data_IF_174193897588
#
_entry.id   IF_174193897588
#
_cell.length_a   1.000
_cell.length_b   1.000
_cell.length_c   1.000
_cell.angle_alpha   90.00
_cell.angle_beta   90.00
_cell.angle_gamma   90.00
#
_symmetry.space_group_name_H-M   'P 1'
#
loop_
_entity.id
_entity.type
_entity.pdbx_description
1 polymer ?
#
# COMPACT_ATOMS: atom_id res chain seq x y z
N UNK A 1 21.63 -0.95 36.28
CA UNK A 1 20.97 -0.87 35.51
C UNK A 1 21.06 -2.31 34.23
N UNK A 2 19.71 -2.34 34.34
CA UNK A 2 19.24 -3.59 33.86
C UNK A 2 17.79 -4.00 33.26
N UNK A 3 17.26 -2.85 33.64
CA UNK A 3 15.84 -2.46 32.99
C UNK A 3 15.42 -1.65 31.74
N UNK A 4 16.38 -1.24 31.66
CA UNK A 4 16.51 -0.39 30.00
C UNK A 4 16.34 -1.44 28.35
N UNK A 5 16.84 -2.41 28.38
CA UNK A 5 16.90 -3.47 27.49
C UNK A 5 15.75 -3.78 26.89
N UNK A 6 15.17 -4.19 27.85
CA UNK A 6 13.53 -5.48 27.61
C UNK A 6 12.77 -4.32 26.86
N UNK A 7 12.36 -3.08 26.85
CA UNK A 7 11.73 -2.28 26.10
C UNK A 7 11.58 -1.77 24.45
N UNK A 8 12.69 -2.40 24.03
CA UNK A 8 13.25 -2.50 22.60
C UNK A 8 13.06 -3.54 21.89
N UNK A 9 12.28 -5.01 22.49
CA UNK A 9 11.95 -6.19 21.84
C UNK A 9 10.81 -5.52 21.03
N UNK A 10 10.90 -5.56 19.57
CA UNK A 10 9.50 -5.85 18.69
C UNK A 10 8.67 -5.03 18.41
N UNK A 11 8.54 -4.09 18.85
CA UNK A 11 7.61 -3.29 18.33
C UNK A 11 8.34 -2.78 16.45
N UNK A 12 8.47 -3.86 15.69
CA UNK A 12 8.18 -3.65 14.19
C UNK A 12 6.98 -3.47 13.77
N UNK A 13 6.65 -2.37 13.67
CA UNK A 13 5.44 -1.84 12.70
C UNK A 13 5.54 -2.48 11.61
N UNK A 14 4.73 -3.19 11.66
CA UNK A 14 3.95 -4.00 10.30
C UNK A 14 4.06 -2.90 9.11
N UNK A 15 4.08 -3.05 8.40
CA UNK A 15 4.02 -2.01 6.99
C UNK A 15 2.63 -1.91 6.88
N UNK A 16 1.93 -1.18 5.32
CA UNK A 16 0.67 -1.26 5.29
C UNK A 16 0.54 -1.82 3.60
N UNK A 17 -0.37 -2.48 3.50
CA UNK A 17 -0.47 -3.02 2.39
C UNK A 17 -2.02 -2.11 1.74
N UNK A 18 -1.65 -0.90 0.84
CA UNK A 18 -3.08 -0.80 0.00
C UNK A 18 -3.23 -1.14 -1.22
N UNK A 19 -4.38 -1.58 -1.73
CA UNK A 19 -5.18 -2.06 -3.17
C UNK A 19 -5.85 -1.57 -4.00
N UNK A 20 -5.72 -0.91 -4.96
CA UNK A 20 -6.54 -0.19 -5.77
C UNK A 20 -6.38 -1.05 -7.18
N UNK A 21 -7.92 -0.65 -7.56
CA UNK A 21 -7.59 -1.17 -9.54
C UNK A 21 -7.39 -0.14 -10.27
N UNK A 22 -7.06 -0.55 -11.44
CA UNK A 22 -6.92 0.51 -12.13
C UNK A 22 -7.41 1.54 -12.68
N UNK A 23 -8.58 0.74 -12.57
CA UNK A 23 -9.74 1.56 -12.99
C UNK A 23 -11.10 2.39 -12.20
N UNK A 24 -10.13 2.55 -11.12
CA UNK A 24 -11.37 2.69 -10.36
C UNK A 24 -10.78 4.65 -10.52
N UNK A 25 -11.94 5.52 -10.45
CA UNK A 25 -11.36 6.43 -10.65
C UNK A 25 -11.31 7.82 -9.51
N UNK A 26 -10.17 8.35 -9.52
CA UNK A 26 -9.90 8.97 -8.46
C UNK A 26 -10.58 10.16 -7.74
N UNK A 27 -11.52 10.59 -8.35
CA UNK A 27 -12.64 11.10 -7.29
C UNK A 27 -13.54 10.60 -6.65
N UNK A 28 -13.54 9.17 -6.75
CA UNK A 28 -14.27 7.74 -5.80
C UNK A 28 -13.88 7.76 -4.82
N UNK A 29 -12.13 7.85 -4.74
CA UNK A 29 -11.86 7.55 -3.49
C UNK A 29 -12.51 8.42 -2.40
N UNK A 30 -12.29 7.59 -1.02
CA UNK A 30 -13.30 8.24 0.12
C UNK A 30 -12.12 9.50 0.78
N UNK A 31 -12.54 10.10 0.72
CA UNK A 31 -11.85 11.70 1.35
C UNK A 31 -10.70 10.90 2.45
N UNK A 32 -11.71 9.67 3.34
CA UNK A 32 -9.78 9.48 4.33
C UNK A 32 -9.12 8.40 3.89
N UNK A 33 -9.26 7.95 2.62
CA UNK A 33 -8.07 7.39 2.04
C UNK A 33 -7.24 8.24 2.03
N UNK A 34 -7.24 10.04 1.57
CA UNK A 34 -5.79 10.62 1.67
C UNK A 34 -4.39 10.71 2.28
N UNK A 35 -4.98 11.06 3.78
CA UNK A 35 -3.80 10.44 5.04
C UNK A 35 -2.47 9.28 4.28
N UNK A 36 -3.47 8.17 3.74
CA UNK A 36 -3.24 6.99 3.71
C UNK A 36 -1.98 7.06 2.55
N UNK A 37 -2.75 7.86 1.39
CA UNK A 37 -2.18 7.95 0.17
C UNK A 37 -0.75 8.75 0.21
N UNK A 38 -0.75 9.92 1.17
CA UNK A 38 0.40 10.42 1.54
C UNK A 38 1.23 10.04 2.08
N UNK A 39 1.50 8.95 2.98
CA UNK A 39 2.08 8.32 3.42
C UNK A 39 2.91 7.16 3.08
N UNK A 40 2.61 6.72 1.75
CA UNK A 40 3.14 5.67 0.87
C UNK A 40 5.02 6.12 1.07
N UNK A 41 5.06 4.75 0.82
CA UNK A 41 6.99 4.57 0.61
C UNK A 41 6.90 4.06 -0.87
N UNK A 42 6.49 3.49 -1.17
CA UNK A 42 6.37 2.83 -2.73
C UNK A 42 4.66 2.61 -3.45
N UNK A 43 4.91 2.65 -4.85
CA UNK A 43 3.46 2.54 -5.44
C UNK A 43 3.76 1.28 -6.51
N UNK A 44 3.72 0.34 -6.08
CA UNK A 44 3.60 -0.86 -7.62
C UNK A 44 2.65 -0.66 -8.31
N UNK A 45 3.02 -0.77 -10.34
CA UNK A 45 2.27 -0.96 -11.43
C UNK A 45 2.74 -1.44 -12.26
N UNK A 46 2.30 -2.33 -12.93
CA UNK A 46 3.14 -2.43 -14.44
C UNK A 46 2.93 -1.39 -15.32
N UNK A 47 1.45 -0.75 -15.55
CA UNK A 47 0.99 -0.05 -16.43
C UNK A 47 0.96 1.73 -15.80
N UNK A 48 0.93 2.67 -16.40
CA UNK A 48 1.43 4.11 -16.08
C UNK A 48 -0.08 4.42 -15.46
N UNK A 49 0.26 4.59 -13.94
CA UNK A 49 -0.64 5.51 -13.30
C UNK A 49 -1.44 6.60 -14.07
N UNK A 50 -2.70 6.68 -13.26
CA UNK A 50 -4.08 7.55 -14.02
C UNK A 50 -3.42 8.84 -13.62
N UNK A 51 -3.62 10.25 -14.15
CA UNK A 51 -2.87 10.99 -13.89
C UNK A 51 -3.60 11.63 -12.43
N UNK A 52 -5.17 11.76 -12.11
CA UNK A 52 -5.61 12.15 -11.30
C UNK A 52 -5.36 11.32 -9.96
N UNK A 53 -4.92 10.12 -9.96
CA UNK A 53 -4.31 9.20 -9.37
C UNK A 53 -3.08 9.64 -8.92
N UNK A 54 -2.29 9.79 -9.54
CA UNK A 54 -0.88 9.90 -9.36
C UNK A 54 -0.94 11.32 -8.57
N UNK A 55 -1.66 12.61 -8.59
CA UNK A 55 -1.95 13.50 -8.09
C UNK A 55 -2.45 13.50 -6.07
N UNK A 56 -2.54 12.26 -6.18
CA UNK A 56 -3.39 12.16 -4.81
C UNK A 56 -1.89 11.16 -4.10
N UNK A 57 -0.99 10.73 -4.81
CA UNK A 57 0.05 9.77 -4.42
C UNK A 57 1.16 11.53 -3.46
N UNK A 58 2.07 10.88 -2.69
CA UNK A 58 2.93 11.45 -2.42
C UNK A 58 4.11 11.38 -3.51
N UNK A 59 4.66 13.14 -3.73
CA UNK A 59 5.73 12.89 -5.28
C UNK A 59 7.21 12.55 -4.44
N UNK A 60 7.71 11.96 -4.03
CA UNK A 60 8.87 11.27 -3.56
C UNK A 60 8.62 9.66 -3.46
N UNK A 61 7.57 9.50 -3.07
CA UNK A 61 7.21 7.73 -2.83
C UNK A 61 7.63 7.44 -4.78
N UNK A 62 8.51 6.00 -4.40
CA UNK A 62 9.27 5.68 -5.44
C UNK A 62 7.84 4.78 -6.22
N UNK A 63 8.41 4.77 -7.79
CA UNK A 63 7.65 4.08 -8.57
C UNK A 63 8.14 2.83 -9.18
N UNK A 64 7.54 1.77 -9.39
CA UNK A 64 8.34 0.29 -9.44
C UNK A 64 7.17 -0.64 -9.95
N UNK A 65 7.55 -1.79 -10.82
CA UNK A 65 6.95 -2.66 -11.45
C UNK A 65 6.51 -3.93 -10.28
N UNK A 66 5.19 -4.22 -9.93
CA UNK A 66 4.48 -5.09 -8.82
C UNK A 66 5.70 -6.19 -8.55
N UNK A 67 6.08 -6.19 -7.55
CA UNK A 67 7.10 -7.41 -7.69
C UNK A 67 6.80 -8.73 -7.15
N UNK A 68 7.08 -10.10 -6.61
CA UNK A 68 6.96 -10.88 -6.49
C UNK A 68 6.15 -10.81 -5.12
N UNK A 69 5.12 -11.66 -4.81
CA UNK A 69 4.45 -12.26 -3.42
C UNK A 69 5.51 -12.14 -2.05
N UNK A 70 6.43 -12.95 -2.19
CA UNK A 70 7.87 -13.05 -1.12
C UNK A 70 8.12 -11.49 -1.11
N UNK A 71 8.45 -10.90 -1.65
CA UNK A 71 9.48 -9.48 -1.68
C UNK A 71 8.14 -8.26 -1.10
N UNK A 72 6.99 -8.41 -1.49
CA UNK A 72 5.71 -7.78 -1.00
C UNK A 72 5.88 -7.79 0.61
N UNK A 73 5.80 -9.35 1.12
CA UNK A 73 5.66 -9.97 2.07
C UNK A 73 6.72 -9.35 3.10
N UNK A 74 8.13 -9.17 2.54
CA UNK A 74 8.92 -9.02 3.27
C UNK A 74 9.47 -7.40 3.39
N UNK A 75 9.16 -6.57 2.31
CA UNK A 75 8.96 -4.89 2.66
C UNK A 75 7.43 -4.71 3.64
N UNK A 76 7.07 -5.70 3.84
CA UNK A 76 5.67 -5.25 4.75
C UNK A 76 6.16 -5.69 6.00
N UNK A 77 6.89 -7.14 6.37
CA UNK A 77 7.23 -7.22 7.89
C UNK A 77 8.41 -6.12 8.21
N UNK A 78 8.94 -5.67 7.29
CA UNK A 78 10.03 -4.19 7.26
C UNK A 78 9.35 -2.96 7.80
N UNK A 79 8.05 -2.55 7.17
CA UNK A 79 7.44 -1.71 7.79
C UNK A 79 7.29 -0.70 6.95
N UNK A 80 7.11 -1.19 5.87
CA UNK A 80 7.16 -0.41 3.79
C UNK A 80 5.45 0.04 4.11
N UNK A 81 5.13 1.05 3.23
CA UNK A 81 3.79 1.36 3.16
C UNK A 81 3.81 1.32 1.92
N UNK A 82 2.79 0.50 1.03
CA UNK A 82 2.78 0.43 -0.27
C UNK A 82 1.36 0.50 -0.26
N UNK A 83 1.48 1.27 -2.07
CA UNK A 83 0.02 1.02 -2.94
C UNK A 83 0.48 -0.05 -4.14
N UNK A 84 -0.43 -1.10 -4.72
CA UNK A 84 -0.93 -1.58 -5.23
C UNK A 84 -2.02 -1.06 -6.62
N UNK A 85 -1.43 -0.86 -7.37
CA UNK A 85 -2.54 -0.79 -8.44
C UNK A 85 -2.10 -1.39 -9.48
N UNK A 86 -3.25 -2.22 -10.11
CA UNK A 86 -3.48 -3.51 -10.50
C UNK A 86 -5.00 -3.85 -11.16
N UNK A 87 -4.93 -4.45 -12.27
CA UNK A 87 -6.40 -5.22 -12.99
C UNK A 87 -6.92 -5.97 -11.47
N UNK A 88 -8.09 -5.71 -11.90
CA UNK A 88 -9.25 -5.90 -10.75
C UNK A 88 -8.90 -8.00 -10.47
N UNK A 89 -8.51 -8.73 -11.36
CA UNK A 89 -7.56 -9.85 -11.07
C UNK A 89 -6.81 -10.57 -10.38
N UNK A 90 -6.04 -9.22 -10.64
CA UNK A 90 -4.56 -9.49 -9.74
C UNK A 90 -4.63 -8.90 -8.37
N UNK A 91 -5.71 -8.26 -8.01
CA UNK A 91 -6.17 -7.43 -6.89
C UNK A 91 -7.11 -8.24 -5.93
N UNK A 92 -7.76 -9.64 -6.63
CA UNK A 92 -8.48 -10.56 -5.92
C UNK A 92 -7.40 -11.60 -5.71
N UNK A 93 -6.26 -12.17 -6.26
CA UNK A 93 -5.22 -12.71 -5.88
C UNK A 93 -4.51 -12.29 -4.73
N UNK A 94 -4.04 -10.68 -4.72
CA UNK A 94 -3.61 -10.43 -3.82
C UNK A 94 -4.23 -10.15 -2.20
N UNK A 95 -5.43 -9.82 -2.45
CA UNK A 95 -6.43 -10.08 -1.36
C UNK A 95 -6.78 -11.48 -0.91
N UNK A 96 -6.66 -12.25 -1.82
CA UNK A 96 -6.40 -13.74 -1.07
C UNK A 96 -5.31 -14.09 -0.10
N UNK A 97 -4.16 -13.84 -0.99
CA UNK A 97 -2.71 -13.52 -0.25
C UNK A 97 -2.59 -12.95 0.75
N UNK A 98 -3.19 -11.17 1.02
CA UNK A 98 -2.68 -10.54 1.53
C UNK A 98 -4.06 -9.79 2.27
N UNK A 99 -4.60 -11.31 3.49
CA UNK A 99 -6.50 -10.58 3.94
C UNK A 99 -6.56 -9.56 4.89
N UNK A 100 -4.90 -9.19 5.39
CA UNK A 100 -4.87 -7.72 6.19
C UNK A 100 -4.79 -6.50 5.12
N UNK A 101 -4.34 -6.40 3.85
CA UNK A 101 -4.70 -5.32 2.63
C UNK A 101 -5.40 -4.49 2.73
N UNK A 102 -5.40 -3.53 2.76
CA UNK A 102 -6.31 -2.09 2.92
C UNK A 102 -7.17 -2.18 1.05
N UNK A 103 -8.00 -2.39 1.24
CA UNK A 103 -8.81 -2.23 -0.76
C UNK A 103 -9.48 -0.75 -0.47
N UNK A 104 -8.89 0.17 -1.34
CA UNK A 104 -9.13 1.67 -1.82
C UNK A 104 -10.43 1.20 -2.54
N UNK A 105 -11.84 1.13 -2.05
CA UNK A 105 -12.59 1.37 -3.11
C UNK A 105 -13.79 2.55 -3.22
N UNK A 106 -14.62 2.45 -4.20
CA UNK A 106 -15.94 3.68 -3.87
C UNK A 106 -16.60 3.83 -2.51
N UNK A 107 -16.89 4.82 -1.96
CA UNK A 107 -17.96 4.36 -1.07
C UNK A 107 -17.40 3.41 0.21
N UNK A 108 -16.17 3.16 0.28
CA UNK A 108 -15.43 2.08 1.55
C UNK A 108 -14.48 2.53 2.22
N UNK A 109 -14.70 3.46 3.43
CA UNK A 109 -14.32 3.02 5.23
C UNK A 109 -14.53 2.82 6.00
#
# INVERSE_FOLDING_TARGET
EQRYLEAFEDFSVKGEILLLTEDTPAHLLPIAAMPLLQTLDVVYSNSTLDSEINELLRRDANREAVPLLSDITHQYEHGSRMLIVSSVVKIAQFTAHFPMAKHLRPGAI
#
